data_IF_923950935076
#
_entry.id   IF_923950935076
#
_cell.length_a   1.000
_cell.length_b   1.000
_cell.length_c   1.000
_cell.angle_alpha   90.00
_cell.angle_beta   90.00
_cell.angle_gamma   90.00
#
_symmetry.space_group_name_H-M   'P 1'
#
loop_
_entity.id
_entity.type
_entity.pdbx_description
1 polymer ?
#
# COMPACT_ATOMS: atom_id res chain seq x y z
N UNK A 1 26.10 1.91 -48.83
CA UNK A 1 24.16 1.77 -49.47
C UNK A 1 23.85 0.95 -48.42
N UNK A 2 22.64 0.86 -48.20
CA UNK A 2 21.83 0.37 -47.47
C UNK A 2 21.31 -0.67 -47.99
N UNK A 3 21.36 -2.03 -47.67
CA UNK A 3 20.83 -3.20 -48.67
C UNK A 3 19.54 -3.51 -48.56
N UNK A 4 18.93 -2.98 -49.71
CA UNK A 4 17.50 -3.52 -49.84
C UNK A 4 16.29 -4.19 -49.31
N UNK A 5 16.02 -4.19 -47.87
CA UNK A 5 14.95 -5.04 -47.32
C UNK A 5 14.11 -5.78 -48.40
N UNK A 6 13.80 -6.76 -48.35
CA UNK A 6 12.85 -7.21 -49.28
C UNK A 6 11.33 -7.28 -48.51
N UNK A 7 9.70 -7.41 -49.56
CA UNK A 7 9.07 -7.16 -48.45
C UNK A 7 8.97 -8.38 -47.21
N UNK A 8 9.36 -9.59 -47.94
CA UNK A 8 9.30 -11.01 -46.68
C UNK A 8 9.95 -10.63 -45.69
N UNK A 9 11.41 -10.18 -45.50
CA UNK A 9 12.46 -9.54 -44.53
C UNK A 9 12.06 -8.52 -43.56
N UNK A 10 10.93 -7.60 -44.15
CA UNK A 10 10.02 -6.59 -43.43
C UNK A 10 9.25 -7.37 -42.95
N UNK A 11 8.19 -8.05 -43.37
CA UNK A 11 7.60 -8.91 -42.42
C UNK A 11 7.80 -9.80 -41.72
N UNK A 12 8.95 -10.59 -41.74
CA UNK A 12 9.18 -11.00 -40.46
C UNK A 12 10.20 -10.16 -39.29
N UNK A 13 11.02 -8.93 -39.84
CA UNK A 13 11.13 -8.40 -38.55
C UNK A 13 9.91 -7.79 -37.89
N UNK A 14 8.58 -7.46 -38.42
CA UNK A 14 7.47 -6.89 -38.30
C UNK A 14 6.40 -7.85 -37.30
N UNK A 15 6.61 -9.06 -37.89
CA UNK A 15 6.12 -10.18 -37.02
C UNK A 15 6.56 -10.76 -35.35
N UNK A 16 8.61 -10.32 -35.55
CA UNK A 16 9.24 -10.28 -34.63
C UNK A 16 8.85 -9.50 -33.63
N UNK A 17 9.16 -7.83 -34.05
CA UNK A 17 8.70 -6.36 -32.80
C UNK A 17 6.91 -6.75 -32.14
N UNK A 18 6.39 -6.98 -33.09
CA UNK A 18 4.54 -7.65 -32.42
C UNK A 18 4.79 -8.48 -31.47
N UNK A 19 5.68 -9.77 -32.12
CA UNK A 19 5.79 -10.79 -30.37
C UNK A 19 6.48 -10.24 -29.36
N UNK A 20 7.48 -9.27 -29.26
CA UNK A 20 7.56 -8.75 -28.15
C UNK A 20 7.04 -7.64 -27.31
N UNK A 21 6.07 -6.77 -28.37
CA UNK A 21 5.27 -6.29 -27.77
C UNK A 21 4.27 -6.81 -26.76
N UNK A 22 3.93 -8.12 -27.83
CA UNK A 22 2.63 -8.45 -27.19
C UNK A 22 3.03 -9.18 -25.88
N UNK A 23 4.51 -9.49 -25.61
CA UNK A 23 4.60 -10.65 -24.17
C UNK A 23 5.04 -9.08 -23.12
N UNK A 24 5.49 -7.95 -23.90
CA UNK A 24 5.80 -6.67 -22.65
C UNK A 24 4.12 -5.89 -21.99
N UNK A 25 3.04 -6.34 -23.05
CA UNK A 25 1.54 -6.07 -22.72
C UNK A 25 1.44 -6.68 -22.11
N UNK A 26 1.26 -8.50 -22.05
CA UNK A 26 1.31 -9.27 -21.13
C UNK A 26 1.87 -8.76 -19.87
N UNK A 27 2.77 -8.62 -19.65
CA UNK A 27 3.23 -8.50 -18.77
C UNK A 27 3.03 -7.00 -17.62
N UNK A 28 3.06 -6.32 -18.51
CA UNK A 28 2.31 -4.62 -18.23
C UNK A 28 0.40 -4.74 -17.15
N UNK A 29 0.02 -5.55 -18.46
CA UNK A 29 -1.65 -5.91 -18.07
C UNK A 29 -1.26 -6.85 -16.44
N UNK A 30 -0.56 -7.71 -16.21
CA UNK A 30 -0.14 -8.24 -15.18
C UNK A 30 0.12 -7.56 -14.27
N UNK A 31 0.85 -6.89 -14.05
CA UNK A 31 1.25 -5.64 -13.47
C UNK A 31 0.48 -5.00 -12.64
N UNK A 32 -0.39 -4.05 -13.96
CA UNK A 32 -1.68 -3.21 -13.84
C UNK A 32 -2.56 -4.19 -12.66
N UNK A 33 -2.81 -5.74 -13.13
CA UNK A 33 -3.20 -6.15 -12.76
C UNK A 33 -3.05 -6.61 -11.21
N UNK A 34 -2.00 -6.36 -10.56
CA UNK A 34 -1.54 -6.69 -9.19
C UNK A 34 -2.15 -4.92 -8.64
N UNK A 35 -2.11 -3.92 -9.22
CA UNK A 35 -2.34 -2.52 -8.94
C UNK A 35 -3.68 -2.39 -8.91
N UNK A 36 -4.81 -2.74 -9.90
CA UNK A 36 -6.06 -2.69 -10.18
C UNK A 36 -7.15 -3.42 -8.54
N UNK A 37 -7.47 -2.74 -7.74
CA UNK A 37 -8.02 -3.46 -6.73
C UNK A 37 -6.73 -3.45 -5.61
N UNK A 38 -5.65 -2.35 -5.50
CA UNK A 38 -4.88 -2.15 -4.57
C UNK A 38 -5.56 -0.96 -3.65
N UNK A 39 -6.20 -1.55 -2.98
CA UNK A 39 -6.82 -0.99 -1.41
C UNK A 39 -5.53 0.05 -1.17
N UNK A 40 -5.38 0.88 -1.00
CA UNK A 40 -4.03 1.63 -0.26
C UNK A 40 -4.23 1.49 1.54
N UNK A 41 -5.36 0.82 1.58
CA UNK A 41 -5.17 0.49 2.41
C UNK A 41 -5.72 -1.28 3.14
N UNK A 42 -4.13 -1.56 3.45
CA UNK A 42 -4.23 -2.77 3.79
C UNK A 42 -4.80 -3.21 5.58
N UNK A 43 -5.89 -4.59 5.65
CA UNK A 43 -5.74 -4.35 7.28
C UNK A 43 -4.59 -5.17 7.65
N UNK A 44 -3.88 -4.34 8.72
CA UNK A 44 -3.24 -4.80 9.44
C UNK A 44 -3.05 -5.02 11.05
N UNK A 45 -2.98 -5.89 11.34
CA UNK A 45 -2.82 -6.38 13.16
C UNK A 45 -1.72 -5.01 13.62
N UNK A 46 -2.45 -4.06 14.65
CA UNK A 46 -2.42 -2.87 15.01
C UNK A 46 -0.96 -3.73 15.96
N UNK A 47 -0.69 -4.56 16.52
CA UNK A 47 0.71 -5.03 16.73
C UNK A 47 1.85 -5.28 16.25
N UNK A 48 1.77 -5.36 15.00
CA UNK A 48 3.05 -5.18 13.65
C UNK A 48 3.00 -3.23 13.26
N UNK A 49 2.23 -2.48 13.72
CA UNK A 49 2.69 -0.89 13.69
C UNK A 49 3.29 -0.31 14.68
N UNK A 50 4.46 -0.21 14.76
CA UNK A 50 5.31 0.51 15.80
C UNK A 50 5.18 2.42 15.90
N UNK A 51 4.91 2.82 16.79
CA UNK A 51 5.12 4.46 16.79
C UNK A 51 6.56 4.57 15.93
N UNK A 52 6.21 5.98 15.04
CA UNK A 52 7.61 6.18 14.57
C UNK A 52 8.54 7.46 15.45
N UNK A 53 9.55 7.02 15.58
CA UNK A 53 10.58 8.15 16.48
C UNK A 53 10.42 9.49 16.32
N UNK A 54 9.58 9.69 15.62
CA UNK A 54 9.52 11.02 15.90
C UNK A 54 7.99 11.76 15.78
N UNK A 55 6.88 10.79 16.65
CA UNK A 55 6.20 10.42 16.90
C UNK A 55 5.96 11.90 18.07
N UNK A 56 5.27 13.07 17.52
CA UNK A 56 4.86 14.35 17.25
C UNK A 56 3.78 14.48 18.41
N UNK A 57 3.67 13.26 19.49
CA UNK A 57 2.17 13.10 20.08
C UNK A 57 2.56 12.68 21.37
N UNK A 58 2.73 13.36 22.80
CA UNK A 58 2.87 13.18 24.08
C UNK A 58 2.11 12.27 24.31
N UNK A 59 2.01 11.53 25.58
CA UNK A 59 1.91 10.31 25.80
C UNK A 59 -0.23 11.26 26.62
N UNK A 60 0.04 12.07 27.17
CA UNK A 60 -1.64 12.95 27.51
C UNK A 60 -2.56 13.34 26.66
N UNK A 61 -2.13 13.11 25.27
CA UNK A 61 -3.02 13.20 24.42
C UNK A 61 -4.03 12.33 23.92
N UNK A 62 -2.95 11.46 25.06
CA UNK A 62 -4.00 9.87 24.64
C UNK A 62 -5.25 9.61 25.90
N UNK A 63 -5.61 10.97 27.07
CA UNK A 63 -6.43 10.99 28.32
C UNK A 63 -7.40 11.48 27.97
N UNK A 64 -7.34 12.68 27.38
CA UNK A 64 -8.54 13.51 27.01
C UNK A 64 -9.61 12.75 26.44
N UNK A 65 -11.00 13.58 26.29
CA UNK A 65 -12.10 13.34 26.27
C UNK A 65 -12.49 13.15 24.89
N UNK A 66 -11.67 14.01 23.76
CA UNK A 66 -11.70 13.52 22.52
C UNK A 66 -11.12 12.30 22.06
N UNK A 67 -10.21 11.85 22.66
CA UNK A 67 -9.83 10.49 22.43
C UNK A 67 -10.32 9.34 22.23
N UNK A 68 -11.23 9.16 24.26
CA UNK A 68 -12.63 8.99 24.44
C UNK A 68 -13.62 8.63 23.69
N UNK A 69 -13.50 9.58 23.02
CA UNK A 69 -14.80 9.47 22.09
C UNK A 69 -14.54 9.02 20.31
N UNK A 70 -12.97 9.17 20.34
CA UNK A 70 -12.93 8.52 18.88
C UNK A 70 -12.55 7.28 19.14
N UNK A 71 -12.23 6.67 20.28
CA UNK A 71 -12.42 5.08 20.80
C UNK A 71 -13.60 4.75 20.73
N UNK A 72 -14.81 4.90 21.45
CA UNK A 72 -16.18 4.53 21.17
C UNK A 72 -16.67 5.04 19.55
N UNK A 73 -16.32 5.83 18.88
CA UNK A 73 -16.73 5.55 17.65
C UNK A 73 -15.83 4.72 16.70
N UNK A 74 -14.66 4.25 16.89
CA UNK A 74 -14.31 3.32 16.58
C UNK A 74 -14.61 1.89 17.04
N UNK A 75 -14.66 1.90 17.91
CA UNK A 75 -15.70 0.53 18.73
C UNK A 75 -17.07 0.38 18.39
N UNK A 76 -17.64 1.11 17.89
CA UNK A 76 -19.32 1.24 17.32
C UNK A 76 -19.20 0.63 15.82
N UNK A 77 -17.80 1.43 15.37
CA UNK A 77 -17.72 0.69 13.71
C UNK A 77 -17.02 -0.51 13.45
N UNK A 78 -16.78 -1.30 15.09
CA UNK A 78 -16.04 -2.49 15.33
C UNK A 78 -14.33 -2.49 14.24
N UNK A 79 -14.01 -1.55 14.05
CA UNK A 79 -12.90 -1.14 13.08
C UNK A 79 -12.76 0.48 13.09
N UNK A 80 -11.02 0.18 12.51
CA UNK A 80 -10.65 2.07 12.18
C UNK A 80 -11.53 1.76 10.58
N UNK A 81 -12.49 2.60 10.37
CA UNK A 81 -13.02 2.95 9.01
C UNK A 81 -11.99 4.12 8.21
N UNK A 82 -11.21 4.50 9.01
CA UNK A 82 -10.25 5.82 8.36
C UNK A 82 -8.51 5.17 8.14
N UNK A 83 -8.66 5.21 7.51
CA UNK A 83 -6.84 4.18 7.31
C UNK A 83 -5.85 5.01 7.28
N UNK A 84 -4.93 4.38 8.20
CA UNK A 84 -3.58 5.49 8.75
C UNK A 84 -2.35 5.09 7.75
N UNK A 85 -1.28 5.76 7.51
CA UNK A 85 -0.51 5.63 6.54
C UNK A 85 0.80 5.20 7.52
N UNK A 86 1.15 3.80 6.76
CA UNK A 86 2.60 3.35 6.65
C UNK A 86 3.79 3.21 6.47
N UNK A 87 4.78 2.80 6.96
CA UNK A 87 6.01 2.58 5.86
C UNK A 87 6.60 0.99 6.81
N UNK A 88 6.99 0.10 5.69
CA UNK A 88 7.99 -0.77 6.31
C UNK A 88 9.20 -0.73 6.67
N UNK A 89 9.55 -1.66 7.84
CA UNK A 89 10.61 -1.40 8.97
C UNK A 89 11.43 -2.13 8.68
N UNK A 90 12.98 -1.69 7.67
CA UNK A 90 14.17 -2.61 7.44
C UNK A 90 13.58 -4.30 6.90
N UNK A 91 13.56 -3.94 5.58
CA UNK A 91 13.08 -4.87 4.70
C UNK A 91 12.19 -6.09 4.85
N UNK A 92 11.65 -6.29 6.09
CA UNK A 92 10.81 -7.15 6.41
C UNK A 92 9.61 -6.75 6.04
N UNK A 93 8.91 -7.62 6.04
CA UNK A 93 7.57 -7.79 5.72
C UNK A 93 6.26 -7.32 7.08
N UNK A 94 6.99 -7.79 7.87
CA UNK A 94 6.01 -7.62 9.08
C UNK A 94 6.02 -6.54 10.15
N UNK A 95 6.62 -5.40 9.63
CA UNK A 95 6.84 -4.74 10.64
C UNK A 95 6.77 -3.49 9.90
N UNK A 96 6.05 -2.38 10.22
CA UNK A 96 5.62 -1.00 9.99
C UNK A 96 5.96 -0.23 11.40
N UNK A 97 6.15 1.01 10.46
CA UNK A 97 6.13 2.22 11.52
C UNK A 97 5.13 3.46 10.85
N UNK A 98 4.55 4.12 11.73
CA UNK A 98 3.41 5.17 11.35
C UNK A 98 4.22 6.16 11.09
N UNK A 99 3.87 6.30 9.70
CA UNK A 99 4.09 7.99 8.96
C UNK A 99 2.87 8.69 9.73
N UNK A 100 1.57 8.53 9.68
CA UNK A 100 0.33 9.39 10.38
C UNK A 100 -0.29 8.75 10.99
N UNK A 101 -1.50 9.34 11.95
CA UNK A 101 -3.00 8.25 12.42
C UNK A 101 -2.04 7.88 13.59
N UNK A 102 -1.41 8.37 14.32
CA UNK A 102 -1.19 7.77 15.72
C UNK A 102 -2.21 7.90 16.53
N UNK A 103 -3.12 8.38 16.83
CA UNK A 103 -4.24 8.66 17.33
C UNK A 103 -5.24 7.37 17.23
N UNK A 104 -5.12 6.90 16.27
CA UNK A 104 -6.35 5.84 15.35
C UNK A 104 -5.92 4.49 15.57
N UNK A 105 -4.04 4.71 15.34
CA UNK A 105 -3.44 3.04 15.63
C UNK A 105 -3.10 3.05 17.07
N UNK A 106 -3.64 3.93 18.08
CA UNK A 106 -3.53 3.77 19.70
C UNK A 106 -5.05 3.32 20.22
N UNK A 107 -6.07 3.98 19.65
CA UNK A 107 -7.36 3.03 20.00
C UNK A 107 -7.32 1.68 19.43
N UNK A 108 -7.02 1.83 18.15
CA UNK A 108 -7.27 0.24 17.47
C UNK A 108 -6.61 -0.99 18.35
N UNK A 109 -5.29 -0.39 18.95
CA UNK A 109 -4.33 -0.92 19.91
C UNK A 109 -4.57 -1.19 21.28
N UNK A 110 -5.77 -0.41 21.46
CA UNK A 110 -6.34 -0.41 23.23
C UNK A 110 -7.48 -1.20 22.90
N UNK A 111 -8.20 -0.88 21.75
CA UNK A 111 -9.46 -1.83 21.73
C UNK A 111 -9.38 -3.20 20.65
N UNK A 112 -7.81 -3.64 20.63
CA UNK A 112 -7.57 -5.11 19.62
C UNK A 112 -8.36 -5.10 18.15
N UNK A 113 -8.78 -3.87 17.89
CA UNK A 113 -9.23 -4.34 16.93
C UNK A 113 -8.50 -3.58 15.23
N UNK A 114 -8.93 -4.33 14.42
CA UNK A 114 -7.91 -3.52 12.93
C UNK A 114 -7.82 -2.35 12.21
#
# INVERSE_FOLDING_TARGET
MAKPKTAPGTMLQFIGQQSETVKELEILRDQVKSFEGARPAKQLDPKLVKPSRWANRHAASFENAKFKSLMAEIESAGGNIQPIKVRPIGGTTESYEIVFGHRRHQACLQLGLP
#
